data_IF_982554865275
#
_entry.id   IF_982554865275
#
_cell.length_a   1.000
_cell.length_b   1.000
_cell.length_c   1.000
_cell.angle_alpha   90.00
_cell.angle_beta   90.00
_cell.angle_gamma   90.00
#
_symmetry.space_group_name_H-M   'P 1'
#
loop_
_entity.id
_entity.type
_entity.pdbx_description
1 polymer ?
#
# COMPACT_ATOMS: atom_id res chain seq x y z
N UNK A 1 8.36 -12.92 -14.34
CA UNK A 1 7.03 -11.69 -14.91
C UNK A 1 6.83 -10.33 -13.78
N UNK A 2 6.49 -9.34 -14.24
CA UNK A 2 6.60 -7.88 -13.53
C UNK A 2 5.16 -8.25 -12.76
N UNK A 3 5.36 -7.94 -11.45
CA UNK A 3 4.10 -7.92 -10.36
C UNK A 3 3.87 -6.08 -9.69
N UNK A 4 2.71 -5.54 -9.98
CA UNK A 4 2.66 -4.64 -9.55
C UNK A 4 1.79 -4.65 -8.23
N UNK A 5 1.45 -3.85 -7.71
CA UNK A 5 0.79 -3.47 -6.48
C UNK A 5 -0.34 -1.87 -6.38
N UNK A 6 -1.54 -1.96 -6.71
CA UNK A 6 -1.87 -0.20 -6.67
C UNK A 6 -2.82 -0.31 -4.93
N UNK A 7 -2.80 0.97 -4.60
CA UNK A 7 -3.68 1.17 -3.28
C UNK A 7 -3.45 2.87 -3.30
N UNK A 8 -5.10 3.16 -2.66
CA UNK A 8 -5.59 4.25 -2.30
C UNK A 8 -5.34 4.92 -0.84
N UNK A 9 -5.38 5.87 -0.31
CA UNK A 9 -5.76 6.49 0.65
C UNK A 9 -6.27 7.62 0.61
N UNK A 10 -7.47 7.98 1.72
CA UNK A 10 -7.99 9.05 1.89
C UNK A 10 -9.12 9.23 1.04
N UNK A 11 -9.65 7.86 0.52
CA UNK A 11 -11.58 8.33 -0.32
C UNK A 11 -12.64 8.57 0.52
N UNK A 12 -12.43 8.09 1.87
CA UNK A 12 -13.49 8.22 2.80
C UNK A 12 -13.60 9.90 3.88
N UNK A 13 -12.87 10.26 4.06
CA UNK A 13 -12.78 11.86 4.53
C UNK A 13 -13.76 12.78 4.16
N UNK A 14 -14.08 13.90 4.32
CA UNK A 14 -15.14 15.15 3.67
C UNK A 14 -14.14 15.96 3.10
N UNK A 15 -13.00 16.19 3.37
CA UNK A 15 -11.91 17.20 2.93
C UNK A 15 -10.96 16.48 3.13
N UNK A 16 -9.53 16.78 1.90
CA UNK A 16 -8.73 16.37 2.20
C UNK A 16 -8.25 15.85 0.41
N UNK A 17 -6.85 15.65 0.53
CA UNK A 17 -6.40 15.14 -0.87
C UNK A 17 -6.92 13.31 -0.88
N UNK A 18 -6.60 12.58 -1.74
CA UNK A 18 -6.70 11.31 -1.89
C UNK A 18 -4.99 10.75 -2.49
N UNK A 19 -4.57 10.20 -1.95
CA UNK A 19 -2.77 9.46 -2.45
C UNK A 19 -3.27 8.58 -3.26
N UNK A 20 -2.70 8.18 -4.13
CA UNK A 20 -2.53 6.86 -4.88
C UNK A 20 -0.88 6.31 -5.32
N UNK A 21 -0.55 5.18 -4.52
CA UNK A 21 0.54 4.93 -5.25
C UNK A 21 0.41 3.45 -5.69
N UNK A 22 1.91 3.11 -6.66
CA UNK A 22 2.18 1.71 -7.37
C UNK A 22 3.41 1.25 -6.47
N UNK A 23 3.57 0.06 -6.51
CA UNK A 23 4.84 -1.02 -5.85
C UNK A 23 5.09 -1.65 -7.10
N UNK A 24 6.35 -1.94 -7.86
CA UNK A 24 6.63 -3.15 -8.20
C UNK A 24 7.42 -4.36 -7.23
N UNK A 25 6.52 -5.48 -6.89
CA UNK A 25 7.43 -6.17 -5.85
C UNK A 25 8.13 -7.51 -6.68
N UNK A 26 9.02 -7.80 -6.05
CA UNK A 26 9.84 -9.33 -6.61
C UNK A 26 9.10 -10.41 -6.31
N UNK A 27 8.11 -10.92 -6.60
CA UNK A 27 7.78 -12.39 -6.48
C UNK A 27 8.06 -13.05 -5.49
N UNK A 28 9.33 -13.61 -5.43
CA UNK A 28 9.67 -14.89 -4.91
C UNK A 28 10.47 -14.01 -3.37
N UNK A 29 10.62 -12.97 -3.11
CA UNK A 29 10.75 -12.37 -2.04
C UNK A 29 9.49 -12.25 -0.71
N UNK A 30 9.74 -12.59 0.23
CA UNK A 30 8.64 -12.68 1.46
C UNK A 30 8.55 -11.45 1.92
N UNK A 31 7.44 -10.55 2.39
CA UNK A 31 7.46 -9.19 2.66
C UNK A 31 6.80 -9.23 4.25
N UNK A 32 6.99 -9.89 5.07
CA UNK A 32 6.79 -10.51 6.67
C UNK A 32 5.77 -9.25 7.19
N UNK A 33 5.98 -8.24 7.18
CA UNK A 33 5.40 -6.82 7.56
C UNK A 33 4.73 -6.10 6.77
N UNK A 34 4.59 -6.84 5.47
CA UNK A 34 3.50 -5.52 4.71
C UNK A 34 1.92 -5.95 5.06
N UNK A 35 1.89 -7.14 5.14
CA UNK A 35 0.51 -7.60 5.72
C UNK A 35 -0.08 -7.17 6.94
N UNK A 36 0.29 -6.65 7.79
CA UNK A 36 0.27 -5.91 9.30
C UNK A 36 0.23 -4.50 9.29
N UNK A 37 0.92 -3.50 8.33
CA UNK A 37 1.16 -2.61 8.18
C UNK A 37 0.82 -1.21 8.77
N UNK A 38 -1.17 -1.79 9.47
CA UNK A 38 -2.10 -1.18 9.72
C UNK A 38 -2.28 -1.12 11.36
N UNK A 39 -1.23 -1.83 11.64
CA UNK A 39 -1.13 -1.57 13.21
C UNK A 39 -0.13 -0.72 13.54
N UNK A 40 0.87 -0.36 12.40
CA UNK A 40 1.86 0.82 12.90
C UNK A 40 1.31 2.35 13.48
N UNK A 41 2.12 2.43 14.73
CA UNK A 41 1.42 4.07 14.91
C UNK A 41 2.67 4.36 14.23
N UNK A 42 1.99 5.83 14.01
CA UNK A 42 2.72 7.20 13.41
C UNK A 42 4.00 7.48 14.02
#
# INVERSE_FOLDING_TARGET
MKIIGIDEAGRGPLAGPVAIGAVQLDPNKEFAELNDSKKLSE
#
